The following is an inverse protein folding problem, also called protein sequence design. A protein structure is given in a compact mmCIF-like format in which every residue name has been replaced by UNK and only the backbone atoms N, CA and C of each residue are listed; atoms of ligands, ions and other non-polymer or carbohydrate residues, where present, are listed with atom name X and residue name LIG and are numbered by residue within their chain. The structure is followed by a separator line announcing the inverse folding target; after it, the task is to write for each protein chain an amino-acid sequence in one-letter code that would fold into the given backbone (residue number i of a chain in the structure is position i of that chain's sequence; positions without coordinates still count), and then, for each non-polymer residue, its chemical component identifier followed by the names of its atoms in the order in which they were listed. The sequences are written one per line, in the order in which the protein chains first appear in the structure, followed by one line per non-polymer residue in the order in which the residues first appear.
data_IF_435321799979
#
_entry.id   IF_435321799979
#
_cell.length_a   1.000
_cell.length_b   1.000
_cell.length_c   1.000
_cell.angle_alpha   90.00
_cell.angle_beta   90.00
_cell.angle_gamma   90.00
#
_symmetry.space_group_name_H-M   'P 1'
#
loop_
_entity.id
_entity.type
_entity.pdbx_description
1 polymer ?
#
# COMPACT_ATOMS: atom_id res chain seq x y z
N UNK A 1 7.55 -7.51 3.43
CA UNK A 1 7.24 -6.39 2.56
C UNK A 1 8.09 -5.61 2.81
N UNK A 2 8.75 -4.50 1.62
CA UNK A 2 10.05 -3.62 1.57
C UNK A 2 8.67 -2.39 1.93
N UNK A 3 9.19 -1.03 2.06
CA UNK A 3 8.74 0.17 2.02
C UNK A 3 9.83 0.88 1.86
N UNK A 4 10.38 1.35 0.65
CA UNK A 4 11.53 2.50 0.48
C UNK A 4 11.06 3.69 0.77
N UNK A 5 11.89 4.76 1.29
CA UNK A 5 11.89 6.03 0.84
C UNK A 5 13.05 6.73 0.63
N UNK A 6 13.48 7.34 -0.16
CA UNK A 6 14.58 8.24 -0.92
C UNK A 6 14.32 9.76 -0.29
N UNK A 7 14.87 10.19 0.54
CA UNK A 7 14.19 11.47 0.88
C UNK A 7 15.03 12.22 -0.09
N UNK A 8 16.02 12.54 -1.01
CA UNK A 8 16.58 13.48 -1.33
C UNK A 8 15.63 13.12 -2.94
N UNK A 9 15.23 11.98 -2.90
CA UNK A 9 14.65 11.68 -4.35
C UNK A 9 13.30 12.44 -3.99
N UNK A 10 12.57 12.27 -2.80
CA UNK A 10 11.35 12.62 -2.41
C UNK A 10 10.36 11.74 -2.77
N UNK A 11 10.94 10.01 -3.00
CA UNK A 11 10.22 8.98 -3.43
C UNK A 11 10.61 7.44 -2.67
N UNK A 12 9.03 7.28 -2.66
CA UNK A 12 9.57 5.77 -2.27
C UNK A 12 8.68 4.47 -2.73
N UNK A 13 9.13 3.03 -2.65
CA UNK A 13 8.52 2.25 -3.22
C UNK A 13 7.95 1.02 -2.33
N UNK A 14 6.96 0.56 -2.41
CA UNK A 14 6.03 -0.46 -1.70
C UNK A 14 6.29 -2.21 -2.57
N UNK A 15 7.15 -2.86 -2.22
CA UNK A 15 6.91 -4.22 -2.60
C UNK A 15 6.17 -4.36 -1.83
N UNK A 16 4.74 -5.41 -2.83
CA UNK A 16 3.95 -5.85 -2.10
C UNK A 16 3.85 -7.20 -1.98
N UNK A 17 4.63 -7.85 -3.27
CA UNK A 17 4.96 -9.34 -3.25
C UNK A 17 6.59 -9.71 -2.51
N UNK A 18 6.93 -10.52 -1.75
CA UNK A 18 8.33 -11.07 -1.71
C UNK A 18 9.44 -11.43 -3.47
N UNK A 19 10.30 -10.61 -3.35
CA UNK A 19 11.31 -10.92 -4.32
C UNK A 19 12.61 -11.19 -4.17
N UNK A 20 13.34 -11.77 -5.10
CA UNK A 20 14.64 -11.86 -4.86
C UNK A 20 15.35 -10.79 -4.53
N UNK A 21 15.19 -9.39 -5.72
CA UNK A 21 15.52 -8.02 -5.58
C UNK A 21 15.38 -7.58 -4.26
N UNK A 22 14.12 -7.14 -3.11
CA UNK A 22 14.39 -7.23 -1.75
C UNK A 22 15.56 -7.95 -1.24
N UNK A 23 16.23 -8.62 -1.07
CA UNK A 23 16.90 -9.29 -0.66
C UNK A 23 18.10 -8.34 -0.51
N UNK A 24 18.82 -7.35 -0.79
CA UNK A 24 20.17 -6.41 -1.29
C UNK A 24 19.65 -5.35 0.22
N UNK A 25 18.45 -5.32 0.41
CA UNK A 25 17.89 -4.17 1.08
C UNK A 25 17.58 -4.81 2.96
N UNK A 26 18.75 -3.88 4.07
CA UNK A 26 19.04 -4.65 4.98
C UNK A 26 19.12 -3.16 6.14
N UNK A 27 18.29 -3.73 7.51
CA UNK A 27 18.20 -2.51 8.52
C UNK A 27 19.30 -1.64 8.67
N UNK A 28 20.30 -2.37 8.43
CA UNK A 28 21.81 -1.85 8.50
C UNK A 28 22.53 -0.70 7.85
N UNK A 29 21.55 -0.21 6.71
CA UNK A 29 21.50 0.40 5.32
C UNK A 29 20.00 1.74 5.76
N UNK A 30 19.57 1.18 6.54
CA UNK A 30 18.57 2.17 6.64
C UNK A 30 18.73 3.35 7.97
N UNK A 31 18.46 4.40 8.18
CA UNK A 31 18.01 5.79 8.70
C UNK A 31 17.16 5.39 10.08
N UNK A 32 16.20 4.59 9.37
CA UNK A 32 14.76 4.67 10.28
C UNK A 32 15.06 3.84 11.70
N UNK A 33 16.72 3.59 11.53
CA UNK A 33 16.99 3.36 14.00
C UNK A 33 16.88 4.39 14.30
N UNK A 34 17.17 5.62 13.70
CA UNK A 34 17.02 7.02 14.21
C UNK A 34 16.09 7.31 14.59
N UNK A 35 14.67 6.65 14.12
CA UNK A 35 13.81 7.21 14.75
C UNK A 35 13.03 6.34 15.68
N UNK A 36 12.98 5.21 15.39
CA UNK A 36 12.02 3.51 15.92
C UNK A 36 13.26 2.65 16.43
N UNK A 37 12.46 2.17 17.64
CA UNK A 37 13.12 0.69 17.96
C UNK A 37 12.81 -0.39 16.62
N UNK A 38 13.59 -0.38 15.48
CA UNK A 38 13.27 -1.56 14.74
C UNK A 38 12.91 -2.69 14.82
N UNK A 39 13.12 -3.28 15.86
CA UNK A 39 12.41 -4.62 16.33
C UNK A 39 11.04 -4.51 16.79
N UNK A 40 10.48 -3.65 16.98
CA UNK A 40 9.04 -3.09 17.51
C UNK A 40 8.22 -2.53 16.13
N UNK A 41 8.87 -2.69 15.21
CA UNK A 41 8.32 -2.03 13.69
C UNK A 41 7.00 -3.22 13.41
N UNK A 42 6.29 -3.02 12.91
CA UNK A 42 5.67 -4.05 12.38
C UNK A 42 3.86 -3.74 12.33
N UNK A 43 3.37 -4.55 11.26
CA UNK A 43 1.95 -3.81 10.55
C UNK A 43 0.97 -5.01 11.24
N UNK A 44 0.30 -3.90 12.44
CA UNK A 44 -0.83 -4.90 13.37
C UNK A 44 -1.83 -5.92 12.22
N UNK A 45 -2.85 -7.00 12.93
CA UNK A 45 -3.51 -7.88 12.20
C UNK A 45 -4.64 -7.31 13.13
N UNK A 46 -5.42 -6.85 12.53
CA UNK A 46 -6.89 -6.85 13.21
C UNK A 46 -8.21 -7.18 12.27
N UNK A 47 -8.88 -8.31 12.91
CA UNK A 47 -10.38 -8.74 12.57
C UNK A 47 -11.73 -7.15 12.73
N UNK A 48 -11.44 -7.14 11.76
CA UNK A 48 -12.80 -5.86 11.39
C UNK A 48 -14.67 -6.61 10.95
N UNK A 49 -15.22 -6.95 11.66
CA UNK A 49 -16.68 -7.37 11.16
C UNK A 49 -17.07 -5.93 10.18
N UNK A 50 -17.17 -5.04 10.24
CA UNK A 50 -17.82 -3.72 9.99
C UNK A 50 -17.18 -3.23 8.31
N UNK A 51 -15.74 -3.20 8.60
CA UNK A 51 -15.52 -2.88 6.85
C UNK A 51 -16.03 -3.29 5.55
N UNK A 52 -15.92 -4.20 5.45
CA UNK A 52 -16.96 -5.00 4.83
C UNK A 52 -18.37 -3.94 4.35
N UNK A 53 -19.02 -3.95 5.29
CA UNK A 53 -19.99 -2.67 4.94
C UNK A 53 -19.79 -1.24 4.44
N UNK A 54 -18.18 -0.88 4.81
CA UNK A 54 -18.04 0.61 4.26
C UNK A 54 -17.23 0.24 2.61
N UNK A 55 -16.93 -0.52 2.49
CA UNK A 55 -16.49 -0.87 1.15
C UNK A 55 -17.54 -1.02 0.21
N UNK A 56 -18.59 -1.63 0.71
CA UNK A 56 -20.35 -1.47 -0.22
C UNK A 56 -20.56 -0.23 -0.33
N UNK A 57 -19.91 0.71 0.09
CA UNK A 57 -20.14 2.66 0.31
C UNK A 57 -19.83 3.15 -0.56
N UNK A 58 -18.25 2.12 -1.29
CA UNK A 58 -17.79 3.11 -1.67
C UNK A 58 -18.10 2.75 -3.52
N UNK A 59 -17.50 3.38 -4.46
CA UNK A 59 -17.37 2.92 -6.13
C UNK A 59 -16.74 1.68 -6.37
N UNK A 60 -17.10 0.78 -6.67
CA UNK A 60 -16.23 -0.15 -7.34
C UNK A 60 -16.65 -0.34 -8.78
N UNK A 61 -15.11 -0.19 -9.53
CA UNK A 61 -15.11 -0.17 -11.10
C UNK A 61 -15.47 -1.27 -11.62
N UNK A 62 -15.88 -1.02 -13.06
CA UNK A 62 -16.28 -2.21 -13.57
C UNK A 62 -14.70 -2.68 -14.68
N UNK A 63 -14.00 -1.80 -14.98
CA UNK A 63 -12.73 -1.73 -15.24
C UNK A 63 -11.79 -2.43 -14.23
N UNK A 64 -10.97 -2.97 -14.85
CA UNK A 64 -9.47 -3.37 -13.88
C UNK A 64 -8.85 -2.41 -13.69
N UNK A 65 -8.03 -2.51 -12.70
CA UNK A 65 -7.17 -1.26 -12.53
C UNK A 65 -6.17 -1.24 -13.87
N UNK A 66 -5.62 -2.52 -14.47
CA UNK A 66 -4.36 -1.69 -16.01
C UNK A 66 -5.52 -1.10 -17.25
N UNK A 67 -6.91 -1.79 -16.91
CA UNK A 67 -7.55 -0.59 -18.11
C UNK A 67 -7.84 0.24 -18.04
N UNK A 68 -8.00 1.18 -16.35
CA UNK A 68 -8.38 2.34 -16.16
C UNK A 68 -7.50 3.24 -16.31
N UNK A 69 -5.79 2.56 -15.76
CA UNK A 69 -4.71 3.64 -15.58
C UNK A 69 -4.61 4.35 -17.47
N UNK A 70 -3.80 5.63 -17.12
CA UNK A 70 -4.03 6.24 -18.62
C UNK A 70 -5.22 6.54 -19.45
N UNK A 71 -6.40 5.75 -19.07
CA UNK A 71 -7.56 6.00 -19.70
C UNK A 71 -8.63 6.93 -18.58
N UNK A 72 -8.57 6.74 -17.51
CA UNK A 72 -9.65 7.32 -16.59
C UNK A 72 -8.57 8.48 -15.49
N UNK A 73 -7.39 7.93 -15.16
CA UNK A 73 -6.50 8.65 -14.43
C UNK A 73 -5.13 8.37 -14.72
N UNK A 74 -4.30 9.59 -14.39
CA UNK A 74 -2.59 8.42 -14.12
C UNK A 74 -2.29 8.19 -13.03
N UNK A 75 -1.24 7.48 -12.76
CA UNK A 75 -0.56 6.99 -11.93
C UNK A 75 0.41 8.29 -11.31
N UNK A 76 0.68 8.34 -10.13
CA UNK A 76 1.32 9.43 -9.42
C UNK A 76 2.99 9.38 -9.82
N UNK A 77 3.58 8.40 -9.99
CA UNK A 77 5.00 7.78 -10.59
C UNK A 77 4.37 6.32 -10.95
N UNK A 78 5.08 5.23 -10.96
CA UNK A 78 4.73 3.87 -11.69
C UNK A 78 4.42 2.88 -10.83
N UNK A 79 3.50 1.96 -11.05
CA UNK A 79 3.17 1.20 -10.40
C UNK A 79 2.93 -0.57 -11.00
N UNK A 80 3.74 -1.41 -10.57
CA UNK A 80 4.24 -2.51 -11.22
C UNK A 80 2.96 -3.69 -11.07
N UNK A 81 2.87 -4.01 -12.31
CA UNK A 81 1.93 -5.22 -12.58
C UNK A 81 2.46 -6.44 -13.19
N UNK A 82 2.31 -7.94 -12.54
CA UNK A 82 2.61 -9.25 -13.05
C UNK A 82 2.06 -9.33 -14.24
N UNK A 83 1.93 -10.51 -15.21
CA UNK A 83 1.44 -10.53 -16.50
C UNK A 83 0.00 -10.65 -16.20
N UNK A 84 -0.78 -10.95 -14.79
CA UNK A 84 -1.78 -10.82 -14.59
C UNK A 84 -2.73 -9.96 -14.05
N UNK A 85 -1.97 -8.82 -14.29
CA UNK A 85 -2.65 -7.89 -13.59
C UNK A 85 -2.43 -7.29 -11.82
N UNK A 86 -1.83 -8.54 -10.86
CA UNK A 86 -1.85 -7.98 -9.53
C UNK A 86 -0.86 -7.00 -9.74
N UNK A 87 -0.95 -6.73 -8.48
CA UNK A 87 0.10 -5.26 -8.52
C UNK A 87 1.37 -5.99 -6.95
N UNK A 88 2.58 -5.97 -7.57
CA UNK A 88 3.70 -6.43 -7.32
C UNK A 88 4.54 -5.12 -6.38
N UNK A 89 4.10 -4.17 -6.98
CA UNK A 89 4.37 -2.64 -6.16
C UNK A 89 4.15 -1.18 -6.52
N UNK A 90 4.46 -0.14 -5.66
CA UNK A 90 3.98 0.79 -5.81
C UNK A 90 4.82 1.99 -5.95
N UNK A 91 5.37 2.53 -6.70
CA UNK A 91 6.19 3.93 -6.54
C UNK A 91 5.11 5.16 -6.22
N UNK A 92 5.40 6.07 -5.46
CA UNK A 92 4.99 7.30 -4.78
C UNK A 92 6.00 8.54 -4.34
N UNK A 93 5.02 9.38 -4.41
CA UNK A 93 5.60 10.22 -3.22
C UNK A 93 5.67 10.39 -1.53
N UNK A 94 7.01 9.81 -1.62
CA UNK A 94 7.25 9.69 -0.23
C UNK A 94 8.40 9.92 0.33
N UNK A 95 8.37 11.05 1.34
CA UNK A 95 9.50 12.02 2.19
C UNK A 95 9.42 11.05 3.15
N UNK A 96 10.73 11.63 4.09
CA UNK A 96 10.91 11.19 5.66
C UNK A 96 9.22 12.03 6.24
N UNK A 97 9.15 13.20 5.87
CA UNK A 97 7.89 13.95 6.73
C UNK A 97 6.82 13.51 6.56
N UNK A 98 6.45 12.35 5.16
CA UNK A 98 5.10 11.52 5.38
C UNK A 98 5.60 10.26 5.79
N UNK A 99 6.58 9.63 5.70
CA UNK A 99 6.47 8.22 5.94
C UNK A 99 6.38 7.85 7.32
N UNK A 100 7.56 8.44 8.15
CA UNK A 100 7.55 9.12 9.78
C UNK A 100 5.53 9.13 10.43
N UNK A 101 5.51 9.89 9.96
CA UNK A 101 3.82 9.73 10.61
C UNK A 101 3.03 8.55 10.08
N UNK A 102 3.11 8.15 9.47
CA UNK A 102 2.15 7.00 8.40
C UNK A 102 2.95 5.79 9.90
N UNK A 103 4.28 5.54 10.19
CA UNK A 103 4.87 4.51 10.85
C UNK A 103 3.99 5.06 11.79
N UNK A 104 4.22 6.24 12.69
CA UNK A 104 3.81 6.12 13.89
C UNK A 104 2.87 6.23 14.30
N UNK A 105 1.34 6.85 13.23
CA UNK A 105 -0.12 6.34 13.26
C UNK A 105 -0.64 5.39 13.19
N UNK A 106 0.82 4.09 12.98
CA UNK A 106 -0.02 3.00 12.74
C UNK A 106 -0.96 2.84 11.30
N UNK A 107 -0.78 3.97 10.58
CA UNK A 107 -1.18 3.98 9.14
C UNK A 107 -1.57 2.33 8.13
N UNK A 108 -0.26 2.23 8.24
CA UNK A 108 -0.14 0.75 7.84
C UNK A 108 -0.64 -0.50 8.59
N UNK A 109 -2.31 -1.02 8.22
CA UNK A 109 -2.78 -2.22 8.69
C UNK A 109 -3.00 -3.41 8.27
N UNK A 110 -3.49 -4.35 8.46
CA UNK A 110 -3.45 -5.35 7.85
C UNK A 110 -5.28 -6.13 8.22
N UNK A 111 -5.89 -6.07 7.74
CA UNK A 111 -7.89 -6.40 8.42
C UNK A 111 -7.90 -7.21 7.85
N UNK A 112 -8.17 -8.40 8.71
CA UNK A 112 -8.91 -9.36 8.20
C UNK A 112 -10.82 -9.36 8.00
N UNK A 113 -11.30 -9.69 7.31
CA UNK A 113 -12.77 -8.90 6.50
C UNK A 113 -13.23 -9.80 6.12
N UNK A 114 -14.70 -10.17 5.83
CA UNK A 114 -15.77 -10.60 5.57
C UNK A 114 -16.93 -9.71 4.25
N UNK A 115 -16.23 -9.56 2.71
CA UNK A 115 -16.61 -8.89 2.05
C UNK A 115 -17.48 -9.38 0.87
N UNK A 116 -18.47 -9.67 0.39
CA UNK A 116 -19.30 -10.68 -0.92
C UNK A 116 -19.10 -11.61 -0.37
N UNK A 117 -19.65 -11.66 0.54
CA UNK A 117 -19.50 -13.24 0.65
C UNK A 117 -18.24 -14.31 0.70
N UNK A 118 -17.19 -13.64 0.71
CA UNK A 118 -15.81 -13.92 0.68
C UNK A 118 -14.92 -13.88 1.96
N UNK A 119 -13.74 -14.17 2.44
CA UNK A 119 -13.05 -13.63 3.41
C UNK A 119 -12.02 -12.63 2.26
N UNK A 120 -11.52 -11.63 2.61
CA UNK A 120 -9.94 -10.73 2.15
C UNK A 120 -9.49 -10.21 3.07
N UNK A 121 -8.16 -10.13 3.13
CA UNK A 121 -7.33 -9.00 3.90
C UNK A 121 -7.40 -7.99 3.08
N UNK A 122 -7.51 -6.83 3.66
CA UNK A 122 -7.41 -5.50 3.44
C UNK A 122 -6.26 -4.52 4.12
N UNK A 123 -4.89 -4.23 2.88
CA UNK A 123 -3.53 -3.59 3.77
C UNK A 123 -3.74 -2.52 3.34
N UNK A 124 -3.96 -1.41 4.38
CA UNK A 124 -4.22 0.00 4.42
C UNK A 124 -2.57 0.41 4.07
N UNK A 125 -2.97 1.46 3.03
CA UNK A 125 -1.55 2.19 2.91
C UNK A 125 -1.49 3.71 3.36
N UNK A 126 -2.04 4.41 3.59
CA UNK A 126 -2.94 6.08 4.37
C UNK A 126 -3.61 5.24 5.30
N UNK A 127 -4.54 6.75 6.62
CA UNK A 127 -4.79 6.49 7.39
C UNK A 127 -6.45 6.21 7.14
N UNK A 128 -6.30 5.02 7.73
CA UNK A 128 -8.08 4.35 7.37
C UNK A 128 -9.05 5.22 6.94
N UNK A 129 -9.49 6.57 7.39
CA UNK A 129 -10.69 7.67 7.28
C UNK A 129 -10.21 8.12 6.25
N UNK A 130 -9.10 8.00 5.53
CA UNK A 130 -9.02 8.46 4.10
C UNK A 130 -8.63 7.39 2.82
N UNK A 131 -8.55 6.02 3.39
CA UNK A 131 -8.74 5.13 2.80
C UNK A 131 -10.01 4.59 2.68
N UNK A 132 -10.75 4.73 3.26
CA UNK A 132 -12.48 4.32 3.53
C UNK A 132 -13.36 5.68 3.00
N UNK A 133 -12.75 6.68 2.23
CA UNK A 133 -13.29 7.74 1.68
C UNK A 133 -14.17 7.00 1.04
N UNK A 134 -15.53 7.42 0.92
CA UNK A 134 -16.44 7.13 -0.44
C UNK A 134 -16.39 7.98 -1.97
N UNK A 135 -15.59 8.77 -2.01
CA UNK A 135 -15.02 8.83 -3.13
C UNK A 135 -13.91 8.46 -4.17
N UNK A 136 -13.04 7.59 -3.06
CA UNK A 136 -12.27 6.65 -3.67
C UNK A 136 -13.02 5.45 -4.06
N UNK A 137 -12.12 4.54 -5.43
CA UNK A 137 -12.79 3.78 -6.15
C UNK A 137 -12.03 2.55 -5.87
N UNK A 138 -12.63 1.27 -5.87
CA UNK A 138 -12.32 0.26 -5.92
C UNK A 138 -11.41 -0.14 -7.10
N UNK A 139 -10.88 -0.67 -7.27
CA UNK A 139 -10.75 -0.97 -8.76
C UNK A 139 -10.54 -2.73 -8.31
N UNK A 140 -10.91 -3.34 -9.42
CA UNK A 140 -10.13 -4.84 -9.32
C UNK A 140 -9.14 -5.19 -9.87
N UNK A 141 -7.89 -5.81 -9.71
CA UNK A 141 -6.52 -6.50 -10.24
C UNK A 141 -6.81 -7.17 -11.48
N UNK A 142 -7.63 -8.19 -11.41
CA UNK A 142 -7.34 -9.33 -12.81
C UNK A 142 -9.21 -9.52 -12.91
N UNK A 143 -9.90 -10.02 -13.81
CA UNK A 143 -11.08 -10.29 -14.19
C UNK A 143 -11.68 -11.35 -12.73
N UNK A 144 -10.87 -11.90 -12.18
CA UNK A 144 -11.27 -13.08 -11.18
C UNK A 144 -11.52 -12.38 -10.02
N UNK A 145 -11.24 -11.16 -9.63
CA UNK A 145 -11.84 -10.51 -8.74
C UNK A 145 -11.59 -11.17 -7.11
N UNK A 146 -10.81 -11.51 -7.17
CA UNK A 146 -9.75 -12.38 -5.54
C UNK A 146 -9.18 -10.71 -5.40
N UNK A 147 -8.47 -10.10 -6.11
CA UNK A 147 -7.95 -8.46 -5.78
C UNK A 147 -8.07 -7.31 -6.17
N UNK A 148 -8.33 -6.26 -5.50
CA UNK A 148 -8.46 -4.73 -5.81
C UNK A 148 -7.47 -4.50 -5.05
N UNK A 149 -7.50 -2.92 -5.76
CA UNK A 149 -7.23 -2.02 -4.79
C UNK A 149 -8.13 -0.84 -4.75
N UNK A 150 -7.68 0.05 -3.67
CA UNK A 150 -8.32 1.17 -3.63
C UNK A 150 -7.57 2.49 -3.91
N UNK A 151 -8.26 3.69 -4.94
CA UNK A 151 -7.53 4.50 -5.54
C UNK A 151 -8.05 5.89 -4.99
N UNK A 152 -7.54 7.10 -4.60
CA UNK A 152 -7.87 8.26 -4.62
C UNK A 152 -7.64 9.33 -5.61
N UNK A 153 -8.19 9.32 -6.25
CA UNK A 153 -8.05 10.08 -7.70
C UNK A 153 -8.66 11.93 -7.17
N UNK A 154 -7.73 12.60 -7.17
CA UNK A 154 -7.16 13.99 -7.41
C UNK A 154 -8.42 14.36 -8.54
N UNK A 155 -9.13 14.94 -8.49
CA UNK A 155 -10.14 15.82 -9.58
C UNK A 155 -9.42 16.71 -9.89
N UNK A 156 -8.31 17.17 -9.78
CA UNK A 156 -7.66 18.77 -10.51
C UNK A 156 -6.81 18.37 -11.42
N UNK A 157 -5.80 17.18 -10.61
CA UNK A 157 -4.85 16.69 -12.05
C UNK A 157 -5.01 15.37 -12.28
N UNK A 158 -6.02 14.69 -11.76
CA UNK A 158 -6.47 13.56 -12.41
C UNK A 158 -5.31 12.11 -12.16
N UNK A 159 -4.47 12.56 -11.25
CA UNK A 159 -3.77 11.65 -10.62
C UNK A 159 -4.41 10.60 -9.04
N UNK A 160 -3.98 9.30 -9.30
CA UNK A 160 -4.31 8.37 -8.75
C UNK A 160 -3.64 7.99 -7.59
N UNK A 161 -3.68 7.68 -6.30
CA UNK A 161 -2.84 7.92 -5.18
C UNK A 161 -3.43 6.18 -4.78
N UNK A 162 -2.75 4.92 -4.62
CA UNK A 162 -3.18 3.86 -3.93
C UNK A 162 -3.15 3.87 -2.05
N UNK A 163 -4.37 4.14 -2.18
CA UNK A 163 -4.75 4.11 -0.49
C UNK A 163 -4.94 2.78 0.22
N UNK A 164 -5.15 1.74 -0.26
CA UNK A 164 -5.04 0.32 0.22
C UNK A 164 -5.05 -1.05 -1.25
N UNK A 165 -4.41 -2.34 -0.43
CA UNK A 165 -4.93 -3.76 -1.05
C UNK A 165 -5.52 -4.21 -0.51
N UNK A 166 -6.91 -4.92 -1.24
CA UNK A 166 -7.61 -5.77 -0.95
C UNK A 166 -7.24 -6.92 -1.43
N UNK A 167 -7.60 -8.19 -0.56
CA UNK A 167 -7.23 -9.57 -1.69
C UNK A 167 -7.14 -10.69 -0.66
N UNK A 168 -7.59 -11.78 -1.50
CA UNK A 168 -8.02 -13.14 -1.13
C UNK A 168 -6.65 -14.17 -1.15
N UNK A 169 -6.28 -13.35 -2.03
CA UNK A 169 -4.72 -14.30 -2.64
C UNK A 169 -3.57 -14.42 -1.24
N UNK A 170 -3.52 -15.13 -0.68
CA UNK A 170 -2.03 -15.61 0.18
C UNK A 170 -1.00 -16.10 -0.63
N UNK A 171 -0.93 -16.50 -1.74
CA UNK A 171 0.15 -17.12 -2.16
C UNK A 171 0.83 -15.67 -2.99
N UNK A 172 -0.11 -14.96 -3.54
CA UNK A 172 0.58 -13.57 -3.68
C UNK A 172 0.81 -12.72 -3.04
N UNK A 173 0.03 -12.61 -1.71
CA UNK A 173 0.62 -11.55 -0.92
C UNK A 173 0.67 -12.32 0.88
N UNK A 174 1.64 -12.93 0.99
CA UNK A 174 1.62 -13.77 2.47
C UNK A 174 1.35 -12.76 3.43
N UNK A 175 0.94 -13.19 4.50
CA UNK A 175 0.56 -12.12 5.99
C UNK A 175 2.04 -12.03 6.34
N UNK A 176 2.93 -13.54 6.49
CA UNK A 176 3.62 -13.43 7.34
C UNK A 176 4.60 -12.17 6.58
N UNK A 177 4.93 -11.58 5.37
CA UNK A 177 5.46 -11.11 4.58
C UNK A 177 5.08 -9.56 4.60
N UNK A 178 3.48 -9.76 5.00
CA UNK A 178 3.43 -8.00 5.23
C UNK A 178 3.48 -7.08 6.47
N UNK A 179 3.25 -8.12 7.46
CA UNK A 179 3.05 -8.17 9.11
C UNK A 179 4.39 -7.64 9.32
N UNK A 180 5.46 -8.14 8.75
CA UNK A 180 7.14 -7.58 9.06
C UNK A 180 7.72 -6.88 8.05
N UNK A 181 7.01 -5.66 7.77
CA UNK A 181 7.57 -4.64 6.73
C UNK A 181 9.05 -4.36 6.47
N UNK A 182 10.11 -4.63 6.12
CA UNK A 182 10.80 -3.59 6.29
C UNK A 182 10.89 -2.18 5.72
N UNK A 183 10.97 -1.41 6.76
CA UNK A 183 10.97 0.30 6.35
C UNK A 183 12.31 0.65 6.39
N UNK A 184 12.49 0.92 4.71
CA UNK A 184 14.00 1.47 4.48
C UNK A 184 14.14 3.09 4.13
N UNK A 185 14.28 4.17 5.55
CA UNK A 185 14.74 5.54 5.46
C UNK A 185 15.88 5.46 4.64
N UNK A 186 15.91 6.22 3.66
CA UNK A 186 17.09 7.13 3.19
C UNK A 186 17.52 7.81 3.12
N UNK A 187 18.60 8.61 3.35
CA UNK A 187 19.24 9.95 3.26
C UNK A 187 18.10 11.40 4.39
N UNK A 188 18.55 10.25 5.56
CA UNK A 188 17.65 11.00 6.48
C UNK A 188 17.79 12.63 6.84
N UNK A 189 17.23 13.04 7.30
CA UNK A 189 17.37 15.14 7.27
C UNK A 189 18.09 14.93 9.02
N UNK A 190 18.28 13.69 9.59
CA UNK A 190 19.10 14.07 11.22
C UNK A 190 20.35 13.82 11.24
N UNK A 191 20.59 12.90 9.83
CA UNK A 191 22.56 13.20 9.32
C UNK A 191 23.09 14.55 9.54
N UNK A 192 22.29 15.49 8.85
CA UNK A 192 22.87 16.99 8.62
C UNK A 192 22.07 18.14 9.63
N UNK A 193 21.15 17.66 10.26
CA UNK A 193 21.54 18.48 11.97
C UNK A 193 22.23 18.17 13.24
#
# INVERSE_FOLDING_TARGET
MLITCDNNMQMGYIYLMPDETTSEYTLEKSDIGLYYDVDSLSIPRIKWLGMGQSLNQMRLATKTYREAVNNLFHCEYWNDLDSEGYMIGIELYLTEDILLPLVAHQAFKLYDIRWRNLDFRVLTLDAYHDVLNKNNVIYPLSTEKDAFVIVAIDPVSNVGKIMALISARDDLYPIDYLRKPLFMLANSSRFFN
#
